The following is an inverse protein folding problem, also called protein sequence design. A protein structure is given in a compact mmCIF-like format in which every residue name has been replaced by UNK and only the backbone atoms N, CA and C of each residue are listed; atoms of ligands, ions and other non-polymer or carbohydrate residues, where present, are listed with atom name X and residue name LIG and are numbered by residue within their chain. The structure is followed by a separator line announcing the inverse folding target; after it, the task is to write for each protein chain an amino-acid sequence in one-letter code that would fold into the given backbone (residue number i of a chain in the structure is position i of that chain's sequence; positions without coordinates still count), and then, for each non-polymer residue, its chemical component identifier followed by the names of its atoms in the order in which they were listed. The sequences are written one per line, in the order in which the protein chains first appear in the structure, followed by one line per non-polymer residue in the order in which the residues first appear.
data_IF_172787630829
#
_entry.id   IF_172787630829
#
_cell.length_a   1.000
_cell.length_b   1.000
_cell.length_c   1.000
_cell.angle_alpha   90.00
_cell.angle_beta   90.00
_cell.angle_gamma   90.00
#
_symmetry.space_group_name_H-M   'P 1'
#
loop_
_entity.id
_entity.type
_entity.pdbx_description
1 polymer ?
#
# COMPACT_ATOMS: atom_id res chain seq x y z
N UNK A 1 -2.69 30.20 -11.69
CA UNK A 1 -2.89 29.19 -11.02
C UNK A 1 -2.60 28.70 -9.92
N UNK A 2 -3.16 27.63 -9.16
CA UNK A 2 -2.68 27.14 -7.78
C UNK A 2 -1.24 26.13 -7.97
N UNK A 3 -0.30 26.25 -7.24
CA UNK A 3 1.03 25.23 -7.36
C UNK A 3 0.38 23.93 -7.00
N UNK A 4 0.62 22.52 -7.33
CA UNK A 4 0.59 21.51 -6.97
C UNK A 4 1.53 20.98 -5.73
N UNK A 5 0.44 21.45 -4.73
CA UNK A 5 1.15 21.11 -3.05
C UNK A 5 1.52 19.64 -3.12
N UNK A 6 2.43 19.05 -3.56
CA UNK A 6 2.99 17.52 -3.52
C UNK A 6 3.84 18.21 -1.60
N UNK A 7 3.42 17.66 -0.91
CA UNK A 7 3.43 18.24 0.55
C UNK A 7 4.61 17.22 1.12
N UNK A 8 4.68 16.17 0.14
CA UNK A 8 6.03 15.04 0.22
C UNK A 8 5.37 14.25 1.54
N UNK A 9 4.98 14.63 2.24
CA UNK A 9 4.40 14.31 3.79
C UNK A 9 3.80 13.18 3.90
N UNK A 10 3.64 12.09 4.89
CA UNK A 10 2.91 10.84 4.83
C UNK A 10 2.20 11.46 5.55
N UNK A 11 0.62 10.97 5.94
CA UNK A 11 -0.67 11.21 6.56
C UNK A 11 -1.15 9.94 6.65
N UNK A 12 -1.45 9.57 8.43
CA UNK A 12 -2.12 7.77 8.24
C UNK A 12 -2.73 8.24 7.85
N UNK A 13 -3.26 6.60 7.06
CA UNK A 13 -4.54 6.52 6.81
C UNK A 13 -5.46 5.35 7.71
N UNK A 14 -6.93 5.73 7.70
CA UNK A 14 -7.22 4.01 8.44
C UNK A 14 -7.23 3.03 7.70
N UNK A 15 -6.70 1.74 7.91
CA UNK A 15 -6.76 0.50 6.63
C UNK A 15 -8.16 0.32 6.11
N UNK A 16 -8.97 0.56 6.98
CA UNK A 16 -10.50 0.92 6.31
C UNK A 16 -11.07 1.09 5.19
N UNK A 17 -10.04 2.42 4.94
CA UNK A 17 -10.40 3.29 3.98
C UNK A 17 -9.80 2.86 2.68
N UNK A 18 -9.04 1.66 3.22
CA UNK A 18 -8.29 1.88 1.60
C UNK A 18 -9.03 1.23 0.38
N UNK A 19 -8.91 2.41 -0.69
CA UNK A 19 -10.34 1.90 -1.66
C UNK A 19 -9.22 0.19 -2.08
N UNK A 20 -10.80 -0.50 -2.70
CA UNK A 20 -10.78 -1.80 -3.05
C UNK A 20 -9.38 -2.63 -3.76
N UNK A 21 -9.44 -0.98 -5.01
CA UNK A 21 -8.43 -1.84 -5.73
C UNK A 21 -6.86 -1.89 -5.58
N UNK A 22 -6.39 -0.97 -4.27
CA UNK A 22 -5.48 -0.62 -3.62
C UNK A 22 -5.40 -2.10 -2.90
N UNK A 23 -6.37 -2.23 -2.22
CA UNK A 23 -6.29 -3.91 -1.20
C UNK A 23 -6.38 -5.12 -2.46
N UNK A 24 -6.73 -5.24 -3.53
CA UNK A 24 -6.58 -5.98 -4.70
C UNK A 24 -4.94 -6.09 -4.85
N UNK A 25 -4.02 -5.22 -5.31
CA UNK A 25 -3.16 -5.00 -5.61
C UNK A 25 -1.94 -5.58 -4.62
N UNK A 26 -2.23 -5.25 -3.36
CA UNK A 26 -1.53 -5.25 -2.00
C UNK A 26 -1.55 -6.88 -2.06
N UNK A 27 -2.86 -7.42 -2.33
CA UNK A 27 -3.20 -8.89 -1.85
C UNK A 27 -2.01 -10.05 -3.49
N UNK A 28 -2.47 -9.25 -4.50
CA UNK A 28 -1.70 -9.94 -5.81
C UNK A 28 -0.29 -9.69 -5.57
N UNK A 29 0.67 -8.57 -4.70
CA UNK A 29 2.08 -8.45 -4.42
C UNK A 29 2.88 -9.61 -2.90
N UNK A 30 1.79 -9.76 -2.29
CA UNK A 30 1.92 -10.55 -1.18
C UNK A 30 1.60 -12.12 -1.54
N UNK A 31 0.97 -12.35 -2.42
CA UNK A 31 0.47 -13.75 -3.15
C UNK A 31 1.55 -14.38 -4.22
N UNK A 32 2.12 -13.21 -4.64
CA UNK A 32 3.73 -13.60 -5.41
C UNK A 32 4.62 -14.16 -4.59
N UNK A 33 5.12 -12.96 -3.49
CA UNK A 33 5.71 -13.37 -2.59
C UNK A 33 5.53 -14.26 -1.52
N UNK A 34 4.19 -14.81 -1.25
CA UNK A 34 4.19 -16.11 -0.38
C UNK A 34 2.64 -16.51 -0.89
N UNK A 35 2.67 -17.71 -1.99
CA UNK A 35 1.90 -18.02 -2.62
C UNK A 35 0.85 -18.81 -1.66
N UNK A 36 -0.01 -18.60 -1.23
CA UNK A 36 -1.71 -18.95 -0.50
C UNK A 36 -1.39 -18.91 0.66
N UNK A 37 -0.94 -17.43 1.26
CA UNK A 37 -0.98 -16.88 2.51
C UNK A 37 -2.07 -15.81 2.31
N UNK A 38 -2.77 -15.51 3.34
CA UNK A 38 -3.83 -14.85 3.13
C UNK A 38 -3.62 -13.16 4.38
N UNK A 39 -3.91 -12.68 3.76
CA UNK A 39 -3.99 -11.20 4.46
C UNK A 39 -4.91 -11.08 5.19
N UNK A 40 -4.24 -11.54 7.11
CA UNK A 40 -5.73 -11.34 8.10
C UNK A 40 -5.67 -9.74 8.51
N UNK A 41 -5.06 -8.86 8.57
CA UNK A 41 -4.64 -7.59 9.03
C UNK A 41 -3.88 -6.33 8.28
N UNK A 42 -4.32 -5.06 8.09
CA UNK A 42 -3.90 -4.55 7.82
C UNK A 42 -3.58 -3.29 9.07
N UNK A 43 -2.12 -3.69 9.51
CA UNK A 43 -1.13 -3.01 10.55
C UNK A 43 -0.83 -1.23 10.73
N UNK A 44 -1.20 -0.72 9.41
CA UNK A 44 -0.51 0.37 9.10
C UNK A 44 -0.57 1.00 7.48
N UNK A 45 -1.28 2.10 7.56
CA UNK A 45 -1.48 2.71 6.21
C UNK A 45 -1.11 3.92 6.31
N UNK A 46 -0.26 4.61 5.23
CA UNK A 46 -0.20 5.47 5.21
C UNK A 46 -0.27 6.72 3.81
N UNK A 47 -0.51 7.51 3.40
CA UNK A 47 -0.30 8.25 2.01
C UNK A 47 0.30 9.46 1.88
N UNK A 48 0.98 9.89 0.78
CA UNK A 48 1.28 11.15 0.42
C UNK A 48 1.11 11.06 -0.98
N UNK A 49 0.81 13.18 -1.01
CA UNK A 49 0.77 13.16 -2.41
C UNK A 49 2.17 13.46 -3.14
N UNK A 50 1.93 12.76 -4.10
CA UNK A 50 3.21 13.22 -5.26
C UNK A 50 2.57 13.93 -6.37
N UNK A 51 3.66 13.94 -7.27
CA UNK A 51 3.51 14.89 -8.06
C UNK A 51 2.22 14.56 -9.61
N UNK A 52 2.51 13.26 -9.50
CA UNK A 52 0.96 12.98 -10.34
C UNK A 52 0.46 11.56 -9.34
N UNK A 53 -0.70 11.75 -8.78
CA UNK A 53 -0.98 10.77 -7.94
C UNK A 53 -0.83 10.98 -6.34
N UNK A 54 -0.62 9.45 -5.76
CA UNK A 54 -0.70 9.49 -4.34
C UNK A 54 0.17 8.19 -4.16
N UNK A 55 1.24 8.21 -3.35
CA UNK A 55 1.98 7.38 -2.91
C UNK A 55 1.39 6.91 -1.51
N UNK A 56 0.89 5.11 -1.58
CA UNK A 56 0.16 5.08 -0.60
C UNK A 56 1.10 3.61 0.08
N UNK A 57 1.84 3.58 1.59
CA UNK A 57 2.63 2.78 1.90
C UNK A 57 1.77 1.88 2.93
N UNK A 58 1.67 0.54 2.97
CA UNK A 58 0.98 -0.21 3.46
C UNK A 58 1.30 -1.44 4.00
N UNK A 59 1.20 -1.60 6.06
CA UNK A 59 1.81 -3.06 6.20
C UNK A 59 0.57 -3.50 6.42
N UNK A 60 0.91 -5.13 6.33
CA UNK A 60 -0.01 -6.01 6.09
C UNK A 60 0.44 -7.67 7.41
N UNK A 61 -0.11 -7.80 7.54
CA UNK A 61 -0.40 -9.16 8.38
C UNK A 61 -0.78 -10.11 7.66
N UNK A 62 -0.17 -11.50 7.25
CA UNK A 62 -0.27 -12.75 7.01
C UNK A 62 -0.95 -13.64 7.78
N UNK A 63 -1.37 -14.90 7.22
CA UNK A 63 -2.32 -15.87 8.03
C UNK A 63 -0.70 -16.79 8.09
N UNK A 64 0.34 -17.09 7.76
CA UNK A 64 1.48 -16.96 8.03
C UNK A 64 2.64 -16.75 9.18
N UNK A 65 1.80 -15.65 9.64
CA UNK A 65 2.32 -14.62 10.68
C UNK A 65 3.89 -13.86 9.82
N UNK A 66 3.95 -13.53 8.78
CA UNK A 66 4.77 -12.80 7.72
C UNK A 66 4.03 -11.46 8.19
N UNK A 67 4.91 -10.48 8.34
CA UNK A 67 4.63 -8.74 7.56
C UNK A 67 5.48 -8.32 7.06
N UNK A 68 4.67 -7.72 5.93
CA UNK A 68 4.94 -7.06 4.48
C UNK A 68 5.07 -5.44 4.73
N UNK A 69 5.57 -4.94 4.13
CA UNK A 69 5.46 -3.23 3.56
C UNK A 69 5.24 -3.39 2.20
N UNK A 70 3.99 -2.90 1.74
CA UNK A 70 3.95 -2.54 0.03
C UNK A 70 4.12 -0.87 0.25
N UNK A 71 4.78 -0.41 -1.25
CA UNK A 71 4.86 1.17 -1.28
C UNK A 71 4.00 0.44 -2.97
N UNK A 72 2.44 1.30 -3.03
CA UNK A 72 1.38 1.40 -3.85
C UNK A 72 1.60 2.67 -4.00
N UNK A 73 1.85 2.81 -5.64
CA UNK A 73 1.45 4.16 -6.57
C UNK A 73 0.29 4.20 -7.20
N UNK A 74 -0.41 5.32 -7.04
CA UNK A 74 -2.03 5.72 -7.93
C UNK A 74 -1.60 6.27 -8.53
N UNK A 75 -1.28 6.02 -10.11
CA UNK A 75 -1.92 7.51 -11.21
C UNK A 75 -2.93 7.61 -10.99
N UNK A 76 -3.65 8.59 -12.08
CA UNK A 76 -4.85 9.12 -12.07
C UNK A 76 -6.08 8.12 -12.41
N UNK A 77 -5.42 6.66 -13.10
CA UNK A 77 -6.66 5.61 -13.90
C UNK A 77 -6.10 4.45 -13.18
N UNK A 78 -4.93 4.35 -12.44
CA UNK A 78 -4.39 3.02 -11.76
C UNK A 78 -4.14 2.93 -10.65
N UNK A 79 -3.50 1.67 -9.78
CA UNK A 79 -3.11 1.43 -9.14
C UNK A 79 -1.65 0.93 -9.31
N UNK A 80 -0.57 0.62 -8.86
CA UNK A 80 0.65 -0.27 -9.30
C UNK A 80 1.15 -0.67 -8.11
N UNK A 81 2.14 -1.23 -7.67
CA UNK A 81 2.64 -2.13 -6.81
C UNK A 81 4.44 -1.74 -7.24
N UNK A 82 4.90 -0.34 -6.28
CA UNK A 82 6.49 0.10 -6.42
C UNK A 82 6.94 -0.95 -6.05
N UNK A 83 6.88 -1.01 -4.34
CA UNK A 83 7.84 -2.17 -4.31
C UNK A 83 7.30 -2.78 -2.68
N UNK A 84 7.87 -3.89 -2.69
CA UNK A 84 7.27 -5.08 -1.65
C UNK A 84 8.75 -5.57 -0.70
N UNK A 85 8.43 -5.60 0.61
CA UNK A 85 9.29 -5.92 1.65
C UNK A 85 8.85 -6.92 2.73
N UNK A 86 9.64 -8.00 2.79
CA UNK A 86 9.06 -8.55 4.22
C UNK A 86 9.91 -8.31 5.12
N UNK A 87 9.32 -7.43 5.95
CA UNK A 87 9.99 -6.65 7.67
C UNK A 87 9.98 -8.36 8.74
N UNK A 88 9.57 -9.57 8.74
CA UNK A 88 9.15 -10.41 9.72
C UNK A 88 8.56 -11.46 9.38
N UNK A 89 8.69 -12.38 10.29
CA UNK A 89 8.58 -14.00 9.82
C UNK A 89 8.04 -14.41 11.50
#
# INVERSE_FOLDING_TARGET
MKQPRSTGAWTDRDGALLYPDCMSKIRSGVSEKEPGAEILEVLRARSRIVEVGYDTEVSVKTSSGSVYRLLVWFDLERFHVKEIERLLM
#
